data_IF_988647634060
#
_entry.id   IF_988647634060
#
_cell.length_a   1.000
_cell.length_b   1.000
_cell.length_c   1.000
_cell.angle_alpha   90.00
_cell.angle_beta   90.00
_cell.angle_gamma   90.00
#
_symmetry.space_group_name_H-M   'P 1'
#
loop_
_entity.id
_entity.type
_entity.pdbx_description
1 polymer ?
#
# COMPACT_ATOMS: atom_id res chain seq x y z
N UNK A 1 8.21 10.58 -6.10
CA UNK A 1 7.43 9.47 -5.52
C UNK A 1 7.68 9.63 -4.32
N UNK A 2 6.37 9.52 -3.54
CA UNK A 2 6.46 9.44 -2.36
C UNK A 2 6.58 8.23 -1.61
N UNK A 3 7.29 8.15 -0.60
CA UNK A 3 7.62 6.83 -0.08
C UNK A 3 7.17 5.62 -0.26
N UNK A 4 5.17 5.77 0.04
CA UNK A 4 4.04 4.75 0.11
C UNK A 4 4.31 3.93 -1.58
N UNK A 5 4.40 4.92 -2.16
CA UNK A 5 4.19 4.61 -3.88
C UNK A 5 5.42 3.35 -4.03
N UNK A 6 6.50 4.42 -3.14
CA UNK A 6 7.72 3.34 -3.23
C UNK A 6 7.41 1.84 -3.01
N UNK A 7 7.27 1.75 -2.21
CA UNK A 7 7.09 0.74 -1.02
C UNK A 7 5.80 -0.01 -1.73
N UNK A 8 4.80 0.22 -1.90
CA UNK A 8 3.60 -0.33 -3.06
C UNK A 8 4.20 -0.59 -4.40
N UNK A 9 4.71 -0.02 -5.27
CA UNK A 9 5.64 -0.76 -6.48
C UNK A 9 6.34 -1.44 -5.81
N UNK A 10 7.61 -1.47 -4.83
CA UNK A 10 8.11 -2.90 -4.32
C UNK A 10 7.23 -4.10 -4.40
N UNK A 11 6.46 -4.25 -3.46
CA UNK A 11 5.26 -5.18 -3.63
C UNK A 11 4.42 -5.71 -4.72
N UNK A 12 4.34 -5.08 -4.86
CA UNK A 12 3.73 -5.61 -7.00
C UNK A 12 4.43 -6.28 -7.93
N UNK A 13 6.13 -5.68 -7.64
CA UNK A 13 6.72 -6.32 -8.58
C UNK A 13 7.12 -8.06 -7.00
N UNK A 14 7.67 -7.96 -6.41
CA UNK A 14 8.20 -8.86 -5.64
C UNK A 14 6.66 -10.25 -5.46
N UNK A 15 5.51 -9.49 -5.71
CA UNK A 15 4.06 -10.66 -5.76
C UNK A 15 3.77 -11.21 -7.03
N UNK A 16 4.55 -10.18 -8.04
CA UNK A 16 4.22 -10.79 -9.59
C UNK A 16 5.81 -11.66 -9.56
N UNK A 17 6.83 -11.75 -9.02
CA UNK A 17 7.86 -12.46 -9.05
C UNK A 17 7.28 -13.81 -8.51
N UNK A 18 6.18 -13.99 -7.47
CA UNK A 18 5.60 -15.01 -6.93
C UNK A 18 4.59 -15.37 -7.72
N UNK A 19 4.21 -14.88 -8.93
CA UNK A 19 3.23 -15.57 -9.98
C UNK A 19 1.55 -15.03 -9.60
N UNK A 20 1.86 -14.14 -8.28
CA UNK A 20 0.72 -13.44 -8.50
C UNK A 20 0.52 -12.12 -9.53
N UNK A 21 -1.07 -11.88 -9.27
CA UNK A 21 -1.14 -10.87 -10.64
C UNK A 21 -1.49 -9.98 -9.24
N UNK A 22 -0.92 -8.53 -9.40
CA UNK A 22 -0.99 -7.53 -8.43
C UNK A 22 -1.85 -6.33 -8.96
N UNK A 23 -2.73 -5.80 -8.69
CA UNK A 23 -3.26 -4.01 -9.42
C UNK A 23 -3.34 -3.18 -8.38
N UNK A 24 -2.91 -1.95 -9.10
CA UNK A 24 -2.95 -0.84 -8.23
C UNK A 24 -4.60 -0.61 -8.04
N UNK A 25 -5.22 0.05 -7.05
CA UNK A 25 -6.52 0.62 -6.90
C UNK A 25 -6.09 2.50 -6.89
N UNK A 26 -6.79 3.08 -7.51
CA UNK A 26 -6.36 4.41 -7.57
C UNK A 26 -8.12 4.58 -7.22
N UNK A 27 -8.33 5.77 -6.18
CA UNK A 27 -9.30 6.33 -5.94
C UNK A 27 -9.02 7.95 -5.71
N UNK A 28 -9.79 8.85 -6.13
CA UNK A 28 -9.71 10.59 -6.49
C UNK A 28 -10.25 10.67 -7.61
N UNK A 29 -10.06 12.30 -7.52
CA UNK A 29 -10.85 13.19 -8.49
C UNK A 29 -9.47 13.27 -9.71
N UNK A 30 -9.82 12.96 -10.77
CA UNK A 30 -8.95 13.23 -11.89
C UNK A 30 -9.75 14.07 -12.99
N UNK A 31 -8.63 14.73 -14.15
CA UNK A 31 -9.07 15.61 -15.49
C UNK A 31 -8.82 14.60 -16.38
N UNK A 32 -10.26 14.99 -17.28
CA UNK A 32 -9.56 14.44 -19.19
C UNK A 32 -8.96 15.33 -19.65
N UNK A 33 -8.21 15.13 -20.41
CA UNK A 33 -7.54 16.27 -21.25
C UNK A 33 -7.68 17.19 -21.47
N UNK A 34 -9.19 17.75 -21.43
CA UNK A 34 -10.34 18.53 -21.88
C UNK A 34 -10.82 19.23 -20.49
N UNK A 35 -9.94 19.06 -19.78
CA UNK A 35 -10.73 19.66 -18.03
C UNK A 35 -11.68 19.00 -17.69
N UNK A 36 -12.58 18.04 -17.91
CA UNK A 36 -13.38 17.42 -17.57
C UNK A 36 -13.49 16.34 -15.80
N UNK A 37 -14.17 16.84 -14.77
CA UNK A 37 -13.62 16.02 -13.82
C UNK A 37 -14.51 14.63 -13.88
N UNK A 38 -13.31 13.32 -13.45
CA UNK A 38 -13.78 12.00 -13.36
C UNK A 38 -12.93 11.78 -12.12
N UNK A 39 -14.23 11.36 -11.43
CA UNK A 39 -13.97 10.74 -10.14
C UNK A 39 -14.15 9.10 -10.43
N UNK A 40 -12.30 8.42 -9.93
CA UNK A 40 -12.34 7.23 -10.20
C UNK A 40 -12.61 6.11 -8.50
N UNK A 41 -12.88 5.46 -8.83
CA UNK A 41 -12.89 4.55 -7.46
C UNK A 41 -14.01 4.65 -6.45
N UNK A 42 -13.80 3.76 -5.25
CA UNK A 42 -14.66 4.46 -4.29
C UNK A 42 -13.64 4.29 -3.07
N UNK A 43 -14.17 5.33 -2.12
CA UNK A 43 -13.39 5.72 -0.52
C UNK A 43 -13.65 4.43 0.07
N UNK A 44 -12.51 4.10 0.56
CA UNK A 44 -12.17 2.65 1.59
C UNK A 44 -11.98 1.47 0.21
N UNK A 45 -11.71 1.55 -0.83
CA UNK A 45 -11.08 0.62 -1.77
C UNK A 45 -9.31 0.93 -1.26
N UNK A 46 -9.08 -0.74 -1.36
CA UNK A 46 -7.57 -0.77 -1.21
C UNK A 46 -7.09 -0.01 -1.99
N UNK A 47 -5.43 0.11 -1.42
CA UNK A 47 -4.51 -0.08 -2.33
C UNK A 47 -4.03 -0.68 -3.25
N UNK A 48 -3.86 -1.69 -2.94
CA UNK A 48 -3.58 -2.75 -3.73
C UNK A 48 -4.29 -3.92 -3.57
N UNK A 49 -4.75 -4.35 -4.78
CA UNK A 49 -5.62 -5.84 -4.66
C UNK A 49 -4.84 -7.03 -5.42
N UNK A 50 -4.51 -8.14 -5.40
CA UNK A 50 -3.54 -9.31 -4.87
C UNK A 50 -4.27 -10.34 -5.64
N UNK A 51 -4.16 -10.78 -6.45
CA UNK A 51 -4.84 -12.46 -7.41
C UNK A 51 -3.68 -13.80 -7.26
N UNK A 52 -3.72 -14.26 -6.19
CA UNK A 52 -2.55 -15.26 -5.74
C UNK A 52 -2.85 -16.67 -7.61
N UNK A 53 -2.28 -17.10 -7.24
CA UNK A 53 -2.16 -18.92 -8.09
C UNK A 53 -3.32 -19.52 -7.38
N UNK A 54 -3.37 -19.21 -6.47
CA UNK A 54 -4.15 -20.65 -5.78
C UNK A 54 -5.68 -19.56 -5.98
N UNK A 55 -5.90 -19.03 -6.41
CA UNK A 55 -7.31 -18.56 -6.61
C UNK A 55 -7.98 -17.54 -5.14
N UNK A 56 -7.14 -17.20 -4.31
CA UNK A 56 -7.20 -16.24 -2.99
C UNK A 56 -7.04 -14.78 -3.76
N UNK A 57 -7.40 -13.53 -3.43
CA UNK A 57 -7.61 -12.43 -3.21
C UNK A 57 -7.15 -11.77 -1.78
N UNK A 58 -5.94 -11.10 -1.76
CA UNK A 58 -5.47 -10.24 -0.74
C UNK A 58 -5.66 -9.22 -1.30
N UNK A 59 -6.14 -8.06 -0.30
CA UNK A 59 -6.14 -6.62 -0.28
C UNK A 59 -5.85 -6.06 1.10
N UNK A 60 -4.61 -4.98 0.22
CA UNK A 60 -3.43 -4.34 1.10
C UNK A 60 -4.07 -2.77 1.19
N UNK A 61 -3.74 -2.67 2.20
CA UNK A 61 -3.98 -0.66 2.41
C UNK A 61 -2.78 -0.50 2.72
N UNK A 62 -1.62 0.45 2.03
CA UNK A 62 -0.09 0.70 2.51
C UNK A 62 -0.09 1.66 3.06
N UNK A 63 0.36 1.70 4.19
CA UNK A 63 0.30 3.17 5.23
C UNK A 63 2.09 3.47 5.56
N UNK A 64 2.77 4.52 4.82
CA UNK A 64 4.21 4.45 5.29
C UNK A 64 3.92 5.44 6.33
N UNK A 65 4.99 4.89 7.78
CA UNK A 65 5.05 5.31 8.57
C UNK A 65 6.83 5.34 9.41
N UNK A 66 6.95 6.51 9.70
CA UNK A 66 8.26 6.28 10.02
C UNK A 66 8.51 6.20 11.40
N UNK A 67 8.56 4.98 11.78
CA UNK A 67 8.82 4.34 12.66
C UNK A 67 10.57 4.10 13.49
N UNK A 68 10.64 4.55 14.52
CA UNK A 68 11.91 4.01 15.28
C UNK A 68 11.94 2.28 15.32
N UNK A 69 12.82 1.57 15.37
CA UNK A 69 13.08 -0.32 15.86
C UNK A 69 13.44 0.38 17.80
N UNK A 70 13.03 -0.46 18.46
CA UNK A 70 13.10 -1.03 19.61
C UNK A 70 14.57 -1.27 19.54
N UNK A 71 15.92 -0.89 20.02
CA UNK A 71 17.15 -1.72 19.42
C UNK A 71 17.15 -2.88 20.61
N UNK A 72 16.59 -3.05 21.55
CA UNK A 72 16.58 -4.47 22.43
C UNK A 72 15.68 -5.81 21.71
N UNK A 73 14.28 -5.20 21.56
CA UNK A 73 13.21 -5.79 21.28
C UNK A 73 12.71 -6.12 19.41
N UNK A 74 12.96 -5.17 18.99
CA UNK A 74 13.36 -5.46 17.13
C UNK A 74 11.86 -4.68 16.98
N UNK A 75 11.03 -4.35 18.12
CA UNK A 75 9.38 -3.72 17.34
C UNK A 75 9.51 -2.48 17.10
N UNK A 76 8.75 -1.83 16.25
CA UNK A 76 8.42 -0.88 15.73
C UNK A 76 7.47 0.31 17.04
N UNK A 77 8.72 1.02 17.24
CA UNK A 77 8.07 2.35 18.16
C UNK A 77 7.39 3.04 17.61
N UNK A 78 6.27 3.85 17.59
CA UNK A 78 5.75 5.18 17.76
C UNK A 78 6.48 6.05 17.80
N UNK A 79 5.99 7.45 17.76
CA UNK A 79 6.86 8.34 17.80
C UNK A 79 6.54 8.86 19.61
N UNK A 80 5.52 8.15 20.55
CA UNK A 80 5.57 8.16 21.32
C UNK A 80 5.80 7.56 22.59
N UNK A 81 6.64 6.50 22.55
CA UNK A 81 7.68 5.80 23.00
C UNK A 81 7.36 4.15 23.26
N UNK A 82 8.22 3.57 23.32
CA UNK A 82 8.34 1.90 24.06
C UNK A 82 7.79 1.96 25.06
N UNK A 83 6.63 1.59 25.38
CA UNK A 83 6.48 1.03 26.48
C UNK A 83 6.63 -0.57 26.45
N UNK A 84 8.23 -1.06 27.14
CA UNK A 84 8.91 -1.78 26.94
C UNK A 84 8.24 -2.82 28.27
N UNK A 85 7.14 -3.64 27.80
CA UNK A 85 6.87 -4.57 28.98
C UNK A 85 7.54 -6.45 28.58
#
# INVERSE_FOLDING_TARGET
MNPETKLQNEIMVKMSELGCIPMRRNVGLFYTQNMIPIHIGTEGEPDIEIICPNGKVLWYEIVYAEFEYCPKCGQAIDLDGCDGK
#
